data_IF_719450476892
#
_entry.id   IF_719450476892
#
_cell.length_a   1.000
_cell.length_b   1.000
_cell.length_c   1.000
_cell.angle_alpha   90.00
_cell.angle_beta   90.00
_cell.angle_gamma   90.00
#
_symmetry.space_group_name_H-M   'P 1'
#
loop_
_entity.id
_entity.type
_entity.pdbx_description
1 polymer ?
#
# COMPACT_ATOMS: atom_id res chain seq x y z
N UNK A 1 24.42 -9.66 -6.52
CA UNK A 1 22.97 -9.33 -6.60
C UNK A 1 22.70 -7.79 -5.97
N UNK A 2 22.51 -6.63 -7.14
CA UNK A 2 22.28 -5.68 -7.00
C UNK A 2 21.23 -5.56 -6.17
N UNK A 3 20.85 -4.71 -5.00
CA UNK A 3 19.86 -4.42 -4.71
C UNK A 3 19.13 -3.15 -5.47
N UNK A 4 17.69 -3.28 -6.62
CA UNK A 4 17.35 -2.82 -7.28
C UNK A 4 16.49 -1.47 -6.36
N UNK A 5 17.69 -0.44 -6.27
CA UNK A 5 16.46 0.71 -5.41
C UNK A 5 15.43 1.70 -6.48
N UNK A 6 14.50 0.78 -6.40
CA UNK A 6 13.13 2.00 -6.99
C UNK A 6 13.11 3.14 -6.36
N UNK A 7 12.92 4.19 -6.34
CA UNK A 7 12.70 5.45 -5.56
C UNK A 7 10.80 5.45 -5.95
N UNK A 8 10.77 5.42 -4.40
CA UNK A 8 9.04 5.98 -4.60
C UNK A 8 8.84 6.50 -4.00
N UNK A 9 7.93 7.17 -3.81
CA UNK A 9 7.14 8.23 -3.06
C UNK A 9 5.81 8.64 -2.69
N UNK A 10 4.95 8.56 -1.57
CA UNK A 10 3.72 8.01 -1.18
C UNK A 10 3.85 9.63 -0.25
N UNK A 11 2.93 10.46 -0.34
CA UNK A 11 2.16 12.31 -0.53
C UNK A 11 0.64 11.98 -0.39
N UNK A 12 0.10 12.75 1.02
CA UNK A 12 -1.24 12.77 1.50
C UNK A 12 -1.98 11.62 1.89
N UNK A 13 -1.40 10.92 2.50
CA UNK A 13 -1.86 9.78 2.81
C UNK A 13 -2.79 9.87 3.97
N UNK A 14 -4.04 9.47 3.75
CA UNK A 14 -4.91 9.38 4.65
C UNK A 14 -5.52 8.40 5.01
N UNK A 15 -5.59 8.03 6.32
CA UNK A 15 -6.09 6.77 6.97
C UNK A 15 -7.38 6.64 7.51
N UNK A 16 -8.42 5.78 7.79
CA UNK A 16 -9.59 6.18 7.84
C UNK A 16 -9.91 4.72 8.45
N UNK A 17 -9.18 4.00 9.18
CA UNK A 17 -8.96 3.03 10.03
C UNK A 17 -8.77 1.67 8.44
N UNK A 18 -9.63 1.33 8.18
CA UNK A 18 -9.95 0.13 7.45
C UNK A 18 -8.88 0.40 6.04
N UNK A 19 -9.15 1.70 5.46
CA UNK A 19 -8.67 2.30 4.35
C UNK A 19 -7.18 3.01 4.75
N UNK A 20 -6.45 3.01 3.49
CA UNK A 20 -5.50 3.95 3.24
C UNK A 20 -5.85 4.48 2.18
N UNK A 21 -5.77 5.55 1.71
CA UNK A 21 -6.03 6.36 0.37
C UNK A 21 -4.43 7.54 0.09
N UNK A 22 -4.01 7.89 -0.80
CA UNK A 22 -2.92 8.41 -1.24
C UNK A 22 -2.07 8.68 -2.49
N UNK A 23 -1.51 9.70 -3.16
CA UNK A 23 -0.64 9.69 -4.01
C UNK A 23 0.33 9.08 -3.87
N UNK A 24 0.42 7.90 -4.76
CA UNK A 24 1.82 6.87 -5.01
C UNK A 24 2.88 7.36 -6.50
N UNK A 25 3.81 8.16 -6.21
CA UNK A 25 4.42 7.70 -7.51
C UNK A 25 6.02 6.64 -7.44
N UNK A 26 6.31 6.94 -8.51
CA UNK A 26 7.92 5.76 -8.80
C UNK A 26 8.57 7.00 -9.86
N UNK A 27 9.21 7.71 -9.66
CA UNK A 27 9.91 8.25 -10.67
C UNK A 27 10.45 7.42 -11.80
N UNK A 28 11.26 6.80 -11.51
CA UNK A 28 11.72 5.82 -11.35
C UNK A 28 11.05 4.44 -12.47
N UNK A 29 10.13 4.28 -12.07
CA UNK A 29 9.27 3.32 -13.07
C UNK A 29 8.13 4.07 -13.88
N UNK A 30 8.46 5.76 -13.96
CA UNK A 30 7.36 6.49 -14.97
C UNK A 30 5.85 6.52 -14.40
N UNK A 31 5.79 5.72 -12.94
CA UNK A 31 4.56 5.66 -12.37
C UNK A 31 4.03 6.34 -11.55
N UNK A 32 2.99 6.92 -11.71
CA UNK A 32 1.94 8.26 -10.57
C UNK A 32 0.41 7.56 -10.68
N UNK A 33 0.08 7.38 -9.44
CA UNK A 33 -1.34 7.44 -9.29
C UNK A 33 -2.07 7.96 -7.92
N UNK A 34 -3.38 7.93 -7.93
CA UNK A 34 -3.71 8.13 -6.97
C UNK A 34 -4.38 6.96 -6.30
N UNK A 35 -4.35 6.40 -5.46
CA UNK A 35 -5.55 5.09 -4.71
C UNK A 35 -6.35 4.95 -3.65
N UNK A 36 -6.80 4.19 -3.73
CA UNK A 36 -7.60 3.79 -2.41
C UNK A 36 -7.28 2.22 -1.73
N UNK A 37 -6.94 1.69 -1.30
CA UNK A 37 -6.21 0.80 -0.56
C UNK A 37 -7.20 -0.07 0.82
N UNK A 38 -7.76 -0.85 0.57
CA UNK A 38 -8.54 -1.98 1.31
C UNK A 38 -7.46 -2.54 1.98
N UNK A 39 -7.18 -2.14 3.39
CA UNK A 39 -6.36 -3.16 4.19
C UNK A 39 -6.51 -4.35 4.61
N UNK A 40 -7.97 -4.74 4.82
CA UNK A 40 -9.07 -5.94 5.54
C UNK A 40 -8.65 -6.57 4.11
N UNK A 41 -9.07 -6.33 3.18
CA UNK A 41 -9.04 -7.65 1.48
C UNK A 41 -7.83 -7.20 0.76
N UNK A 42 -6.75 -6.53 1.34
CA UNK A 42 -5.38 -6.14 0.43
C UNK A 42 -5.76 -6.11 -1.03
N UNK A 43 -7.00 -5.27 -1.23
CA UNK A 43 -7.10 -5.10 -2.32
C UNK A 43 -7.18 -2.96 -2.70
N UNK A 44 -6.61 -3.18 -4.16
CA UNK A 44 -6.86 -1.70 -4.45
C UNK A 44 -7.89 -1.69 -4.81
N UNK A 45 -9.01 -1.02 -3.90
CA UNK A 45 -10.71 -0.33 -4.47
C UNK A 45 -10.75 0.10 -5.13
N UNK A 46 -10.07 1.38 -5.55
CA UNK A 46 -10.03 2.00 -6.73
C UNK A 46 -8.38 3.20 -6.84
N UNK A 47 -8.18 3.25 -8.42
CA UNK A 47 -7.59 3.75 -8.53
C UNK A 47 -7.37 5.11 -9.49
N UNK A 48 -7.16 6.52 -9.56
CA UNK A 48 -7.30 6.86 -10.54
C UNK A 48 -6.35 8.20 -10.58
N UNK A 49 -5.85 9.02 -11.22
CA UNK A 49 -5.16 9.99 -12.23
C UNK A 49 -3.98 9.27 -12.12
N UNK A 50 -4.06 8.14 -13.09
CA UNK A 50 -3.01 7.33 -13.18
C UNK A 50 -2.25 7.48 -14.61
N UNK A 51 -0.54 7.77 -14.64
CA UNK A 51 -0.12 7.53 -15.57
C UNK A 51 0.07 6.22 -16.62
N UNK A 52 0.02 5.18 -16.15
CA UNK A 52 -0.13 3.77 -16.48
C UNK A 52 -1.14 3.36 -16.81
N UNK A 53 -1.23 2.26 -17.11
CA UNK A 53 -2.63 0.97 -17.11
C UNK A 53 -2.20 1.16 -15.70
N UNK A 54 -4.06 0.51 -14.97
CA UNK A 54 -3.85 0.07 -13.99
C UNK A 54 -2.93 -1.70 -13.15
N UNK A 55 -2.92 -2.36 -14.76
CA UNK A 55 -2.46 -3.61 -14.65
C UNK A 55 -1.12 -3.03 -14.44
N UNK A 56 -0.01 -2.16 -15.01
CA UNK A 56 1.54 -2.40 -14.81
C UNK A 56 1.86 -1.37 -13.60
N UNK A 57 0.51 -0.46 -12.88
CA UNK A 57 0.35 -0.01 -11.58
C UNK A 57 0.72 -1.08 -10.38
N UNK A 58 -0.42 -1.58 -10.26
CA UNK A 58 -0.71 -2.63 -9.37
C UNK A 58 0.57 -3.51 -8.67
N UNK A 59 0.97 -4.12 -9.60
CA UNK A 59 2.44 -5.18 -8.89
C UNK A 59 3.19 -3.95 -7.97
N UNK A 60 3.40 -3.19 -8.68
CA UNK A 60 4.30 -1.91 -7.88
C UNK A 60 4.42 -1.46 -6.90
N UNK A 61 3.02 -0.90 -6.54
CA UNK A 61 2.38 -0.34 -5.68
C UNK A 61 1.78 -1.36 -4.49
N UNK A 62 1.67 -2.43 -4.59
CA UNK A 62 1.34 -4.05 -3.46
C UNK A 62 2.88 -4.27 -2.69
N UNK A 63 3.71 -4.47 -3.54
CA UNK A 63 4.82 -4.31 -3.23
C UNK A 63 5.19 -3.21 -2.11
N UNK A 64 5.59 -2.25 -2.88
CA UNK A 64 5.57 -1.16 -1.82
C UNK A 64 4.42 -1.02 -0.22
N UNK A 65 3.75 -1.10 -0.52
CA UNK A 65 2.35 -1.27 0.90
C UNK A 65 3.22 -2.03 1.43
N UNK A 66 2.68 -3.30 1.51
CA UNK A 66 3.17 -4.60 2.00
C UNK A 66 4.83 -4.20 2.47
N UNK A 67 5.97 -4.06 2.18
CA UNK A 67 6.89 -3.47 2.41
C UNK A 67 7.13 -2.40 3.45
N UNK A 68 6.19 -1.46 3.55
CA UNK A 68 6.33 -0.15 4.22
C UNK A 68 5.52 -0.48 5.37
N UNK A 69 4.04 -1.85 5.21
CA UNK A 69 3.49 -1.61 6.52
C UNK A 69 4.33 -2.95 7.18
N UNK A 70 4.84 -3.96 6.82
CA UNK A 70 5.94 -4.53 7.21
C UNK A 70 7.05 -3.59 7.88
N UNK A 71 7.67 -2.89 7.41
CA UNK A 71 8.93 -2.34 8.36
C UNK A 71 7.96 -1.35 9.16
N UNK A 72 6.87 -0.79 8.95
CA UNK A 72 6.63 0.32 9.96
C UNK A 72 6.10 0.11 11.30
N UNK A 73 6.08 -1.10 11.43
CA UNK A 73 5.13 -2.32 12.89
C UNK A 73 3.31 -1.63 12.46
N UNK A 74 3.20 -0.98 11.82
CA UNK A 74 1.73 -0.77 11.53
C UNK A 74 1.23 -1.98 10.72
N UNK A 75 1.55 -2.99 11.14
CA UNK A 75 0.92 -4.37 11.08
C UNK A 75 0.59 -4.04 12.47
N UNK A 76 -0.75 -3.82 13.13
CA UNK A 76 -1.29 -4.06 14.32
C UNK A 76 -1.55 -5.61 14.41
N UNK A 77 -0.10 -6.23 15.22
CA UNK A 77 -0.32 -7.28 15.76
C UNK A 77 -2.14 -7.49 17.06
N UNK A 78 -3.16 -7.57 16.15
CA UNK A 78 -4.08 -7.42 16.92
C UNK A 78 -3.60 -9.08 17.60
N UNK A 79 -3.59 -9.39 18.92
CA UNK A 79 -3.67 -10.35 19.47
C UNK A 79 -5.03 -10.51 19.94
N UNK A 80 -5.18 -11.68 18.85
CA UNK A 80 -7.02 -12.54 19.02
C UNK A 80 -6.36 -13.08 20.19
N UNK A 81 -6.38 -12.04 21.78
CA UNK A 81 -7.09 -12.87 22.72
C UNK A 81 -8.15 -13.67 22.49
N UNK A 82 -8.18 -15.25 22.10
CA UNK A 82 -9.41 -16.04 22.35
C UNK A 82 -9.47 -15.87 23.74
N UNK A 83 -10.42 -15.09 23.99
CA UNK A 83 -11.55 -15.18 25.50
C UNK A 83 -11.80 -16.90 25.78
N UNK A 84 -10.75 -17.70 25.99
CA UNK A 84 -11.92 -18.89 26.37
C UNK A 84 -12.28 -18.11 27.56
N UNK A 85 -13.82 -18.43 27.74
CA UNK A 85 -14.25 -17.98 28.80
C UNK A 85 -14.60 -19.47 29.18
N UNK A 86 -14.22 -19.91 30.04
CA UNK A 86 -14.83 -20.78 31.40
C UNK A 86 -13.94 -21.30 32.54
#
# INVERSE_FOLDING_TARGET
MGAFYINFCLENIEYDGEFYSGKFSSPDAGVYCEVLYDRVTKKFVEIWDNSKLVEDILPIAIYWLDWKLEKMDIYVKRKVRLATKK
#
